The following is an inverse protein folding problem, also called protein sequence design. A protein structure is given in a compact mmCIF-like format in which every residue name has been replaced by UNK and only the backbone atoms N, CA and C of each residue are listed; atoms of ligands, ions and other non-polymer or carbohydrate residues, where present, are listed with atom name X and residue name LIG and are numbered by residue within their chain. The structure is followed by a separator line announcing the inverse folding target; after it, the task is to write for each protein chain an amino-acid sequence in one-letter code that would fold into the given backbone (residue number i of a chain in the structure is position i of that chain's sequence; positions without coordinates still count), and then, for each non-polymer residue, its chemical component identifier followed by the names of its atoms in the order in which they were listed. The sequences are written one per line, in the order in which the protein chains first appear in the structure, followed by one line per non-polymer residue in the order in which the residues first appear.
data_IF_784496607957
#
_entry.id   IF_784496607957
#
_cell.length_a   1.000
_cell.length_b   1.000
_cell.length_c   1.000
_cell.angle_alpha   90.00
_cell.angle_beta   90.00
_cell.angle_gamma   90.00
#
_symmetry.space_group_name_H-M   'P 1'
#
loop_
_entity.id
_entity.type
_entity.pdbx_description
1 polymer ?
#
# COMPACT_ATOMS: atom_id res chain seq x y z
N UNK A 1 -35.95 -32.88 -19.72
CA UNK A 1 -35.22 -31.52 -19.12
C UNK A 1 -34.48 -31.93 -18.08
N UNK A 2 -33.32 -31.71 -18.13
CA UNK A 2 -32.49 -32.26 -17.24
C UNK A 2 -31.89 -30.22 -16.44
N UNK A 3 -32.47 -30.14 -15.07
CA UNK A 3 -32.31 -28.89 -14.62
C UNK A 3 -30.82 -28.84 -14.27
N UNK A 4 -29.79 -28.85 -14.91
CA UNK A 4 -28.59 -28.86 -13.67
C UNK A 4 -28.27 -27.71 -13.08
N UNK A 5 -28.50 -28.12 -11.51
CA UNK A 5 -28.65 -26.53 -10.73
C UNK A 5 -26.81 -26.51 -10.04
N UNK A 6 -26.33 -25.91 -11.05
CA UNK A 6 -25.16 -25.13 -10.60
C UNK A 6 -25.23 -24.56 -9.52
N UNK A 7 -24.62 -24.72 -7.64
CA UNK A 7 -24.73 -23.48 -7.11
C UNK A 7 -23.07 -23.44 -7.27
N UNK A 8 -23.18 -21.74 -7.46
CA UNK A 8 -21.63 -21.33 -7.54
C UNK A 8 -21.06 -21.84 -6.06
N UNK A 9 -19.98 -22.19 -5.96
CA UNK A 9 -19.29 -22.07 -4.55
C UNK A 9 -18.30 -20.88 -4.81
N UNK A 10 -19.07 -19.73 -3.63
CA UNK A 10 -18.83 -18.69 -3.50
C UNK A 10 -17.04 -18.68 -2.85
N UNK A 11 -16.76 -19.34 -3.60
CA UNK A 11 -14.46 -19.42 -3.14
C UNK A 11 -14.53 -18.17 -2.20
N UNK A 12 -14.19 -17.65 -0.94
CA UNK A 12 -14.18 -16.81 -0.46
C UNK A 12 -12.20 -16.85 -0.48
N UNK A 13 -11.68 -16.71 -1.20
CA UNK A 13 -10.46 -16.46 -1.32
C UNK A 13 -10.12 -15.19 -0.34
N UNK A 14 -9.66 -15.70 0.73
CA UNK A 14 -8.98 -15.02 2.22
C UNK A 14 -7.69 -14.51 1.27
N UNK A 15 -7.89 -13.13 0.79
CA UNK A 15 -6.18 -12.88 0.46
C UNK A 15 -5.47 -12.46 1.78
N UNK A 16 -4.37 -13.04 1.74
CA UNK A 16 -3.59 -12.46 2.60
C UNK A 16 -3.01 -10.65 2.44
N UNK A 17 -3.42 -9.93 3.51
CA UNK A 17 -3.76 -8.83 3.70
C UNK A 17 -1.70 -8.65 3.54
N UNK A 18 -1.26 -7.80 2.46
CA UNK A 18 -0.14 -7.59 2.16
C UNK A 18 0.19 -5.71 2.19
N UNK A 19 0.94 -5.33 3.20
CA UNK A 19 1.23 -3.70 3.70
C UNK A 19 2.27 -3.22 3.01
N UNK A 20 2.57 -2.49 2.19
CA UNK A 20 3.52 -2.12 1.51
C UNK A 20 3.84 -0.59 2.63
N UNK A 21 5.21 -0.50 3.41
CA UNK A 21 4.94 0.14 4.60
C UNK A 21 6.17 1.13 4.07
N UNK A 22 6.29 2.67 3.62
CA UNK A 22 6.98 3.11 3.52
C UNK A 22 7.64 4.54 4.50
N UNK A 23 8.71 4.69 4.34
CA UNK A 23 9.09 6.07 5.41
C UNK A 23 9.64 6.87 4.79
N UNK A 24 9.39 8.29 4.92
CA UNK A 24 9.15 9.38 3.90
C UNK A 24 9.81 10.53 5.03
N UNK A 25 10.50 11.40 4.10
CA UNK A 25 10.76 12.62 4.84
C UNK A 25 9.95 14.17 4.70
N UNK A 26 8.53 13.41 3.30
CA UNK A 26 7.62 14.27 3.18
C UNK A 26 6.84 14.69 4.36
N UNK A 27 5.49 15.40 4.24
CA UNK A 27 5.01 16.04 5.26
C UNK A 27 3.48 15.03 4.60
N UNK A 28 3.18 14.48 5.85
CA UNK A 28 2.17 13.48 5.98
C UNK A 28 0.92 14.26 5.62
N UNK A 29 0.56 15.31 5.66
CA UNK A 29 -0.65 16.04 5.56
C UNK A 29 -0.60 16.26 3.84
N UNK A 30 0.45 16.89 3.53
CA UNK A 30 0.89 17.13 1.77
C UNK A 30 0.20 16.07 0.76
N UNK A 31 0.76 14.54 1.63
CA UNK A 31 1.15 13.36 1.04
C UNK A 31 -0.66 12.34 0.69
N UNK A 32 -0.99 13.18 1.75
CA UNK A 32 -2.53 12.47 2.21
C UNK A 32 -3.78 13.30 1.45
N UNK A 33 -3.58 14.49 1.18
CA UNK A 33 -4.37 15.47 0.31
C UNK A 33 -3.95 15.26 -1.08
N UNK A 34 -3.13 14.97 -1.28
CA UNK A 34 -3.13 14.16 -3.04
C UNK A 34 -3.17 12.79 -3.01
N UNK A 35 -3.83 12.20 -1.89
CA UNK A 35 -3.76 10.60 -2.06
C UNK A 35 -2.67 10.18 -2.69
N UNK A 36 -1.38 10.44 -2.50
CA UNK A 36 0.09 9.96 -3.48
C UNK A 36 1.01 10.26 -2.02
N UNK A 37 1.65 8.47 -2.49
CA UNK A 37 3.14 8.88 -1.78
C UNK A 37 4.06 9.26 -2.90
N UNK A 38 5.42 10.12 -2.17
CA UNK A 38 7.04 9.83 -3.07
C UNK A 38 7.01 8.56 -3.79
N UNK A 39 7.53 8.27 -4.52
CA UNK A 39 8.15 7.11 -5.53
C UNK A 39 9.39 6.48 -4.79
N UNK A 40 9.08 5.07 -4.91
CA UNK A 40 9.69 3.98 -4.28
C UNK A 40 10.11 2.94 -5.32
N UNK A 41 10.89 2.27 -4.60
CA UNK A 41 11.72 1.01 -5.12
C UNK A 41 10.71 0.10 -4.77
N UNK A 42 9.79 -0.50 -5.56
CA UNK A 42 8.58 -1.71 -5.14
C UNK A 42 9.47 -2.76 -6.22
N UNK A 43 9.21 -4.32 -5.39
CA UNK A 43 9.22 -4.96 -6.61
C UNK A 43 8.33 -5.59 -7.54
N UNK A 44 8.04 -5.97 -8.43
CA UNK A 44 7.20 -6.41 -9.67
C UNK A 44 6.39 -7.66 -9.12
N UNK A 45 6.53 -8.24 -8.50
CA UNK A 45 6.28 -9.45 -8.28
C UNK A 45 5.41 -8.93 -6.75
N UNK A 46 5.57 -8.45 -5.93
CA UNK A 46 4.92 -8.16 -4.57
C UNK A 46 3.59 -7.16 -5.18
N UNK A 47 4.10 -6.01 -5.97
CA UNK A 47 3.03 -5.42 -6.85
C UNK A 47 1.21 -5.89 -6.72
N UNK A 48 1.43 -7.11 -6.80
CA UNK A 48 -0.51 -7.85 -7.31
C UNK A 48 -0.25 -8.23 -5.80
N UNK A 49 0.02 -8.34 -4.94
CA UNK A 49 -0.29 -8.80 -3.58
C UNK A 49 -0.52 -7.60 -2.51
N UNK A 50 0.19 -6.28 -3.29
CA UNK A 50 -0.58 -5.70 -2.03
C UNK A 50 -1.63 -4.84 -2.28
N UNK A 51 -2.68 -4.72 -0.52
CA UNK A 51 -3.69 -4.41 -0.65
C UNK A 51 -3.62 -3.22 0.31
N UNK A 52 -2.64 -2.83 0.88
CA UNK A 52 -2.42 -1.74 1.87
C UNK A 52 -1.40 -1.26 1.59
N UNK A 53 -1.66 0.06 2.42
CA UNK A 53 -0.24 1.24 2.24
C UNK A 53 0.37 1.82 3.94
N UNK A 54 0.77 1.91 4.50
CA UNK A 54 1.77 2.84 5.13
C UNK A 54 2.63 3.56 5.07
N UNK A 55 2.58 4.75 5.30
CA UNK A 55 3.40 5.67 4.82
C UNK A 55 4.03 6.60 6.00
N UNK A 56 5.01 6.19 7.06
CA UNK A 56 5.24 6.41 7.77
C UNK A 56 6.56 7.70 8.18
N UNK A 57 6.36 8.90 9.10
CA UNK A 57 6.71 9.74 9.20
C UNK A 57 8.38 9.42 9.47
N UNK A 58 9.50 10.26 9.07
CA UNK A 58 11.04 9.85 9.78
C UNK A 58 11.29 9.94 10.92
N UNK A 59 10.41 10.13 11.94
CA UNK A 59 10.36 9.82 13.25
C UNK A 59 10.01 8.73 13.78
N UNK A 60 9.17 8.19 12.89
CA UNK A 60 8.52 6.86 13.19
C UNK A 60 6.83 6.97 14.18
N UNK A 61 6.37 7.95 14.48
CA UNK A 61 5.97 8.65 15.47
C UNK A 61 4.38 8.81 14.68
N UNK A 62 3.71 8.91 13.78
CA UNK A 62 2.75 9.16 12.92
C UNK A 62 3.13 8.21 11.67
N UNK A 63 1.75 7.79 11.16
CA UNK A 63 1.67 7.12 9.66
C UNK A 63 0.46 7.75 9.30
N UNK A 64 0.33 7.93 7.88
CA UNK A 64 -0.81 7.37 6.97
C UNK A 64 -1.33 5.92 6.81
N UNK A 65 -2.40 5.38 7.20
CA UNK A 65 -2.76 3.84 6.68
C UNK A 65 -4.12 4.04 5.55
N UNK A 66 -3.84 3.44 4.78
CA UNK A 66 -5.03 3.58 3.64
C UNK A 66 -4.79 1.90 2.49
N UNK A 67 -5.84 2.09 1.62
CA UNK A 67 -5.95 0.85 0.76
C UNK A 67 -5.05 1.19 -0.47
N UNK A 68 -4.13 0.46 -0.94
CA UNK A 68 -3.32 0.83 -2.13
C UNK A 68 -4.55 0.27 -3.02
N UNK A 69 -4.23 1.46 -3.89
CA UNK A 69 -4.80 1.87 -5.36
C UNK A 69 -3.96 1.61 -6.49
N UNK A 70 -3.98 0.28 -7.18
CA UNK A 70 -3.19 -0.07 -8.44
C UNK A 70 -3.06 0.08 -9.53
N UNK A 71 -4.48 0.71 -9.47
CA UNK A 71 -5.55 0.99 -10.68
C UNK A 71 -4.33 2.70 -11.54
N UNK A 72 -4.41 3.44 -10.28
CA UNK A 72 -4.06 4.92 -10.79
C UNK A 72 -3.17 5.24 -9.77
N UNK A 73 -1.83 3.61 -9.24
CA UNK A 73 -0.29 3.55 -8.82
C UNK A 73 0.42 3.44 -10.51
N UNK A 74 1.69 4.56 -10.69
CA UNK A 74 2.47 4.69 -11.89
C UNK A 74 3.39 4.05 -11.73
N UNK A 75 4.58 3.96 -12.53
CA UNK A 75 6.34 3.88 -12.60
C UNK A 75 6.23 5.10 -12.98
N UNK A 76 7.23 5.84 -12.69
CA UNK A 76 8.05 7.39 -13.08
C UNK A 76 8.97 6.47 -14.05
N UNK A 77 9.59 7.19 -15.26
CA UNK A 77 10.59 6.80 -15.77
C UNK A 77 12.13 5.81 -14.88
N UNK A 78 12.56 6.73 -13.86
CA UNK A 78 13.39 5.85 -13.33
C UNK A 78 13.08 4.61 -12.47
N UNK A 79 12.23 3.87 -12.91
CA UNK A 79 11.17 2.71 -12.46
C UNK A 79 11.11 2.82 -11.66
N UNK A 80 10.73 3.87 -10.53
CA UNK A 80 10.35 3.94 -9.04
C UNK A 80 8.74 4.05 -9.39
N UNK A 81 8.09 3.40 -8.67
CA UNK A 81 6.57 3.64 -8.38
C UNK A 81 6.07 4.25 -7.33
N UNK A 82 5.44 5.30 -8.01
CA UNK A 82 4.32 6.34 -7.51
C UNK A 82 3.25 5.79 -6.66
N UNK A 83 3.08 5.44 -5.63
CA UNK A 83 1.87 4.78 -4.47
C UNK A 83 0.60 5.70 -4.30
N UNK A 84 -0.24 5.39 -5.14
CA UNK A 84 -1.78 5.85 -4.87
C UNK A 84 -2.65 4.89 -3.91
N UNK A 85 -3.66 5.75 -2.94
CA UNK A 85 -4.47 5.18 -1.81
C UNK A 85 -5.94 5.83 -1.74
N UNK A 86 -6.30 4.90 -1.62
CA UNK A 86 -7.65 5.38 -0.90
C UNK A 86 -7.97 5.64 0.34
N UNK A 87 -8.73 6.16 0.95
CA UNK A 87 -9.37 5.73 2.15
C UNK A 87 -8.54 6.22 3.43
N UNK A 88 -7.65 6.78 3.12
CA UNK A 88 -6.26 7.30 3.63
C UNK A 88 -6.47 8.42 5.47
N UNK A 89 -5.88 7.60 6.28
CA UNK A 89 -6.35 8.74 7.39
C UNK A 89 -4.52 8.58 7.78
N UNK A 90 -4.07 9.77 8.93
CA UNK A 90 -3.23 9.60 9.71
C UNK A 90 -3.48 9.29 11.31
N UNK A 91 -2.60 8.15 11.26
CA UNK A 91 -2.74 7.74 12.84
C UNK A 91 -1.10 7.96 13.30
N UNK A 92 -1.32 8.27 15.12
CA UNK A 92 -0.48 7.71 15.98
C UNK A 92 0.09 6.07 15.54
N UNK A 93 1.78 6.49 15.80
CA UNK A 93 2.35 4.77 16.21
C UNK A 93 3.61 4.86 16.23
N UNK A 94 4.40 3.67 16.25
CA UNK A 94 5.65 3.57 17.00
C UNK A 94 6.27 2.98 16.22
N UNK A 95 7.10 3.02 14.96
CA UNK A 95 7.62 2.29 14.00
C UNK A 95 8.96 2.39 13.67
N UNK A 96 10.34 1.30 14.36
CA UNK A 96 11.39 1.45 14.07
C UNK A 96 11.86 0.82 12.76
N UNK A 97 12.65 2.23 12.04
CA UNK A 97 13.14 1.31 10.96
C UNK A 97 14.53 1.28 10.91
N UNK A 98 14.83 -0.19 11.48
CA UNK A 98 16.12 -0.64 11.28
C UNK A 98 16.86 -0.17 9.85
N UNK A 99 18.18 0.75 9.71
CA UNK A 99 19.14 0.31 8.24
C UNK A 99 18.32 0.97 8.18
N UNK A 100 18.71 1.49 6.45
CA UNK A 100 18.28 3.12 5.74
C UNK A 100 17.28 2.23 4.64
N UNK A 101 17.13 0.94 4.47
CA UNK A 101 15.81 0.44 3.47
C UNK A 101 14.60 1.26 3.91
N UNK A 102 13.80 2.43 3.42
CA UNK A 102 13.06 2.96 3.36
C UNK A 102 11.36 1.89 3.32
N UNK A 103 11.66 0.86 2.31
CA UNK A 103 10.78 -0.01 2.16
C UNK A 103 10.72 -1.18 2.88
N UNK A 104 9.24 -1.57 3.30
CA UNK A 104 9.21 -2.70 3.57
C UNK A 104 7.48 -3.49 3.62
N UNK A 105 7.66 -5.08 3.34
CA UNK A 105 6.35 -5.69 3.33
C UNK A 105 5.93 -6.29 4.65
N UNK A 106 4.88 -6.10 5.06
CA UNK A 106 4.35 -6.53 6.19
C UNK A 106 2.82 -7.36 5.88
#
# INVERSE_FOLDING_TARGET
MLVNNFKPISVLVIMQKLTLQVRTRDHLLDLLAKSESSAWVVAQDKLEKITHIQVVNFAGTQMIEGVFNREYSYRKDDGRLVIKFVDGRIVNCNVQFDGQNPVRYI
#
